data_IF_788541242067
#
_entry.id   IF_788541242067
#
_cell.length_a   1.000
_cell.length_b   1.000
_cell.length_c   1.000
_cell.angle_alpha   90.00
_cell.angle_beta   90.00
_cell.angle_gamma   90.00
#
_symmetry.space_group_name_H-M   'P 1'
#
loop_
_entity.id
_entity.type
_entity.pdbx_description
1 polymer ?
#
# COMPACT_ATOMS: atom_id res chain seq x y z
N UNK A 1 -13.26 0.31 -22.53
CA UNK A 1 -12.25 0.10 -21.40
C UNK A 1 -11.17 1.04 -20.91
N UNK A 2 -11.71 1.50 -19.54
CA UNK A 2 -10.97 1.97 -18.56
C UNK A 2 -9.44 2.05 -17.93
N UNK A 3 -8.45 2.89 -18.44
CA UNK A 3 -6.91 2.20 -17.62
C UNK A 3 -7.00 2.93 -16.24
N UNK A 4 -6.48 1.74 -15.42
CA UNK A 4 -6.11 1.87 -13.98
C UNK A 4 -5.62 2.81 -14.01
N UNK A 5 -4.43 3.31 -15.11
CA UNK A 5 -3.38 4.47 -14.72
C UNK A 5 -4.08 5.62 -14.49
N UNK A 6 -5.76 6.04 -14.87
CA UNK A 6 -6.26 6.89 -14.95
C UNK A 6 -6.90 7.86 -13.03
N UNK A 7 -6.69 6.36 -12.04
CA UNK A 7 -6.58 6.41 -10.83
C UNK A 7 -5.36 6.79 -10.32
N UNK A 8 -4.31 6.36 -10.40
CA UNK A 8 -2.71 6.61 -9.98
C UNK A 8 -2.60 7.60 -9.67
N UNK A 9 -2.24 7.50 -8.24
CA UNK A 9 -1.54 8.21 -7.85
C UNK A 9 0.23 8.24 -7.86
N UNK A 10 1.00 8.78 -8.52
CA UNK A 10 2.37 8.44 -9.20
C UNK A 10 3.87 8.52 -7.86
N UNK A 11 4.00 7.21 -8.26
CA UNK A 11 5.03 7.40 -7.07
C UNK A 11 5.95 8.43 -6.40
N UNK A 12 6.10 9.74 -7.12
CA UNK A 12 6.34 11.15 -6.44
C UNK A 12 5.45 11.72 -5.64
N UNK A 13 4.44 11.14 -5.69
CA UNK A 13 3.44 12.16 -4.69
C UNK A 13 3.13 11.24 -3.59
N UNK A 14 3.38 9.74 -3.28
CA UNK A 14 3.49 8.88 -2.36
C UNK A 14 5.01 9.15 -1.44
N UNK A 15 4.23 8.82 -0.37
CA UNK A 15 5.14 8.27 0.80
C UNK A 15 5.46 7.03 0.88
N UNK A 16 6.89 6.55 0.45
CA UNK A 16 7.38 5.40 0.96
C UNK A 16 8.57 4.73 1.16
N UNK A 17 8.90 3.80 1.61
CA UNK A 17 9.89 3.70 2.45
C UNK A 17 11.04 2.89 1.71
N UNK A 18 12.09 2.80 1.77
CA UNK A 18 13.06 2.29 1.29
C UNK A 18 13.39 0.77 2.23
N UNK A 19 14.17 -0.29 1.51
CA UNK A 19 14.93 -1.18 2.29
C UNK A 19 16.30 -1.02 3.13
N UNK A 20 16.44 -1.24 3.78
CA UNK A 20 17.19 -0.95 4.40
C UNK A 20 17.16 0.22 5.70
N UNK A 21 16.39 0.64 5.40
CA UNK A 21 15.69 2.06 6.54
C UNK A 21 15.23 1.50 8.14
N UNK A 22 15.52 2.37 8.90
CA UNK A 22 15.60 1.78 10.47
C UNK A 22 14.25 1.66 10.49
N UNK A 23 13.60 1.35 11.74
CA UNK A 23 12.61 1.70 12.76
C UNK A 23 12.18 2.84 12.79
N UNK A 24 13.03 3.56 13.20
CA UNK A 24 12.80 5.21 13.27
C UNK A 24 12.45 6.11 12.34
N UNK A 25 13.51 5.63 10.99
CA UNK A 25 13.03 6.48 9.71
C UNK A 25 11.52 6.35 9.06
N UNK A 26 11.36 5.03 9.52
CA UNK A 26 9.86 4.23 9.45
C UNK A 26 9.02 4.87 10.27
N UNK A 27 8.83 5.08 11.31
CA UNK A 27 8.09 5.60 12.28
C UNK A 27 8.03 7.15 12.15
N UNK A 28 9.12 8.01 11.69
CA UNK A 28 9.01 9.47 11.22
C UNK A 28 8.28 9.55 10.17
N UNK A 29 8.14 8.72 9.32
CA UNK A 29 7.76 8.55 8.24
C UNK A 29 6.22 8.68 7.97
N UNK A 30 6.23 8.08 8.46
CA UNK A 30 4.45 7.16 8.94
C UNK A 30 4.44 8.50 9.64
N UNK A 31 4.45 9.16 11.04
CA UNK A 31 4.35 10.21 11.46
C UNK A 31 4.10 11.53 10.29
N UNK A 32 4.69 11.82 10.03
CA UNK A 32 5.36 13.08 9.13
C UNK A 32 4.10 13.10 8.28
N UNK A 33 3.73 12.21 7.26
CA UNK A 33 2.73 11.87 6.50
C UNK A 33 0.97 11.96 6.89
N UNK A 34 1.09 11.76 8.35
CA UNK A 34 0.07 10.97 9.00
C UNK A 34 -0.35 9.56 8.03
N UNK A 35 0.07 8.50 7.66
CA UNK A 35 -0.25 7.44 6.78
C UNK A 35 -0.32 5.98 8.05
N UNK A 36 -1.00 5.10 7.76
CA UNK A 36 -1.42 4.32 8.71
C UNK A 36 -0.72 3.22 8.36
N UNK A 37 -0.14 2.71 6.87
CA UNK A 37 0.37 1.98 5.60
C UNK A 37 1.70 2.89 4.93
N UNK A 38 2.56 2.26 4.96
CA UNK A 38 3.59 2.57 4.14
C UNK A 38 4.04 1.47 3.16
N UNK A 39 3.95 1.60 1.87
CA UNK A 39 4.46 0.89 1.08
C UNK A 39 5.98 1.13 1.15
N UNK A 40 7.04 -0.37 0.78
CA UNK A 40 8.25 -0.83 1.04
C UNK A 40 8.76 -0.78 -0.19
N UNK A 41 9.99 -0.31 -0.91
CA UNK A 41 10.56 -0.41 -1.91
C UNK A 41 12.14 -0.59 -2.09
N UNK A 42 12.47 -1.14 -2.96
CA UNK A 42 13.49 -2.16 -3.00
C UNK A 42 14.69 -1.03 -3.33
N UNK A 43 16.58 -0.92 -3.06
CA UNK A 43 17.05 -0.17 -4.19
C UNK A 43 16.63 0.37 -5.25
N UNK A 44 16.38 -0.70 -6.31
CA UNK A 44 15.82 -1.07 -7.77
C UNK A 44 14.76 -0.69 -8.46
N UNK A 45 13.83 -0.14 -7.27
CA UNK A 45 12.64 0.09 -7.65
C UNK A 45 11.63 -0.62 -6.94
N UNK A 46 11.53 -1.66 -6.90
CA UNK A 46 10.38 -2.75 -6.63
C UNK A 46 9.81 -2.66 -5.57
N UNK A 47 8.57 -3.09 -5.54
CA UNK A 47 7.45 -2.98 -4.85
C UNK A 47 7.57 -4.61 -3.75
N UNK A 48 8.19 -3.71 -2.59
CA UNK A 48 8.31 -5.50 -1.44
C UNK A 48 7.72 -5.97 -0.37
N UNK A 49 6.32 -5.07 -0.69
CA UNK A 49 5.18 -4.92 0.69
C UNK A 49 4.76 -4.13 1.38
N UNK A 50 4.81 -4.10 2.68
CA UNK A 50 4.40 -3.12 3.26
C UNK A 50 4.56 -2.88 4.94
N UNK A 51 4.52 -1.70 5.62
CA UNK A 51 4.33 -1.65 6.72
C UNK A 51 3.35 -1.11 7.60
N UNK A 52 2.56 -1.35 8.35
CA UNK A 52 1.66 -0.50 8.38
C UNK A 52 1.99 -0.40 10.30
N UNK A 53 0.78 0.57 11.40
CA UNK A 53 0.60 0.66 12.45
C UNK A 53 0.94 -0.67 13.32
N UNK A 54 0.53 -1.53 13.32
CA UNK A 54 0.66 -2.84 14.05
C UNK A 54 2.04 -3.55 13.45
N UNK A 55 2.15 -3.43 12.64
CA UNK A 55 3.64 -4.24 12.19
C UNK A 55 5.02 -3.74 12.88
N UNK A 56 4.96 -2.20 13.28
CA UNK A 56 6.17 -1.42 14.02
C UNK A 56 5.46 -1.94 15.42
N UNK A 57 4.09 -1.65 15.95
CA UNK A 57 4.27 -2.12 17.72
C UNK A 57 4.54 -3.47 17.84
N UNK A 58 4.44 -4.49 16.88
CA UNK A 58 4.31 -6.08 17.45
C UNK A 58 5.85 -5.74 17.29
N UNK A 59 6.87 -5.54 16.12
CA UNK A 59 8.26 -5.22 16.69
C UNK A 59 8.43 -4.44 17.44
N UNK A 60 8.43 -3.81 18.01
CA UNK A 60 8.44 -2.66 19.17
C UNK A 60 8.19 -3.64 20.62
N UNK A 61 7.22 -4.41 20.86
CA UNK A 61 6.82 -5.31 21.77
C UNK A 61 7.59 -6.35 21.76
N UNK A 62 8.64 -6.89 20.96
CA UNK A 62 9.18 -7.93 20.82
C UNK A 62 10.55 -7.77 20.80
N UNK A 63 10.70 -6.63 20.85
CA UNK A 63 12.24 -5.66 21.37
C UNK A 63 12.92 -5.86 23.07
N UNK A 64 11.52 -5.93 23.85
CA UNK A 64 11.68 -5.76 25.38
C UNK A 64 11.83 -4.64 25.77
N UNK A 65 13.10 -4.04 24.56
CA UNK A 65 13.17 -2.47 26.36
C UNK A 65 13.55 -1.61 24.36
N UNK A 66 12.80 -0.19 24.31
CA UNK A 66 12.51 0.29 23.37
C UNK A 66 13.42 1.95 23.56
N UNK A 67 14.53 1.95 23.33
CA UNK A 67 14.91 3.09 23.22
C UNK A 67 15.12 3.32 21.62
N UNK A 68 15.77 5.05 21.70
CA UNK A 68 15.92 5.43 20.21
C UNK A 68 16.94 4.56 19.63
N UNK A 69 18.26 4.39 20.44
CA UNK A 69 19.19 3.66 19.54
C UNK A 69 18.56 2.77 19.33
N UNK A 70 18.05 1.57 19.92
CA UNK A 70 17.49 0.39 19.25
C UNK A 70 16.85 0.14 17.96
N UNK A 71 15.86 1.35 18.05
CA UNK A 71 15.28 2.11 16.60
C UNK A 71 15.74 2.44 16.06
N UNK A 72 16.68 2.77 15.93
CA UNK A 72 18.30 3.61 14.97
C UNK A 72 18.87 2.23 14.08
N UNK A 73 19.39 0.86 15.31
CA UNK A 73 19.88 -0.16 14.68
C UNK A 73 19.21 -1.64 14.32
N UNK A 74 17.52 -1.55 14.47
CA UNK A 74 16.69 -1.46 14.18
C UNK A 74 16.16 -1.79 12.41
N UNK A 75 15.83 -2.30 11.61
CA UNK A 75 16.00 -2.47 10.36
C UNK A 75 14.23 -2.67 9.84
N UNK A 76 13.87 -1.60 8.82
CA UNK A 76 12.43 -2.09 8.63
C UNK A 76 12.29 -3.52 7.41
N UNK A 77 13.16 -4.03 7.37
CA UNK A 77 13.34 -5.09 6.59
C UNK A 77 12.66 -6.08 7.37
N UNK A 78 12.37 -6.73 8.68
CA UNK A 78 12.51 -7.85 9.44
C UNK A 78 11.10 -7.71 9.37
N UNK A 79 10.57 -6.74 8.98
CA UNK A 79 9.09 -6.32 9.77
C UNK A 79 7.87 -6.12 8.49
N UNK A 80 8.42 -6.12 7.30
CA UNK A 80 7.95 -6.09 5.84
C UNK A 80 6.81 -7.01 5.78
N UNK A 81 5.45 -6.85 5.44
CA UNK A 81 4.28 -7.08 5.19
C UNK A 81 3.81 -7.70 3.67
N UNK A 82 3.43 -8.92 3.24
CA UNK A 82 3.06 -9.37 1.74
C UNK A 82 1.48 -8.95 2.17
N UNK A 83 0.85 -8.33 2.94
CA UNK A 83 -0.84 -8.28 3.01
C UNK A 83 -0.98 -7.72 2.20
N UNK A 84 -0.39 -6.98 1.55
CA UNK A 84 -0.80 -5.39 0.48
C UNK A 84 -0.60 -6.20 -0.87
N UNK A 85 -1.54 -6.92 -1.97
CA UNK A 85 -0.60 -7.23 -2.49
C UNK A 85 -0.61 -6.46 -3.88
N UNK A 86 0.03 -5.98 -5.04
CA UNK A 86 -0.14 -4.90 -5.76
C UNK A 86 -0.45 -5.95 -6.96
N UNK A 87 -0.87 -4.96 -8.05
CA UNK A 87 -1.82 -5.19 -9.66
C UNK A 87 -0.46 -4.56 -10.64
N UNK A 88 -0.62 -5.11 -11.90
CA UNK A 88 -0.08 -4.55 -12.83
C UNK A 88 -0.85 -3.70 -13.44
N UNK A 89 0.11 -2.16 -13.85
CA UNK A 89 -0.64 -1.24 -14.57
C UNK A 89 -2.14 -1.88 -15.81
N UNK A 90 -1.87 -2.91 -16.32
CA UNK A 90 -2.37 -3.51 -17.55
C UNK A 90 -3.82 -4.32 -16.77
N UNK A 91 -3.74 -4.35 -15.26
CA UNK A 91 -4.96 -5.13 -14.37
C UNK A 91 -6.25 -4.60 -15.11
N UNK A 92 -7.26 -5.28 -14.85
CA UNK A 92 -8.79 -5.41 -14.91
C UNK A 92 -9.49 -4.59 -13.82
N UNK A 93 -10.51 -3.64 -14.58
CA UNK A 93 -11.32 -2.83 -13.28
C UNK A 93 -11.54 -3.76 -12.36
N UNK A 94 -12.05 -4.95 -12.88
CA UNK A 94 -12.62 -5.93 -11.39
C UNK A 94 -11.59 -6.18 -10.51
N UNK A 95 -10.40 -6.60 -11.15
CA UNK A 95 -9.74 -7.03 -10.12
C UNK A 95 -8.93 -5.93 -9.10
N UNK A 96 -8.97 -4.47 -10.07
CA UNK A 96 -8.46 -3.57 -9.03
C UNK A 96 -9.67 -3.38 -8.01
N UNK A 97 -10.70 -2.94 -8.21
CA UNK A 97 -11.75 -3.29 -7.28
C UNK A 97 -11.63 -4.22 -6.07
N UNK A 98 -11.39 -6.08 -6.57
CA UNK A 98 -11.14 -6.60 -5.36
C UNK A 98 -10.04 -6.18 -4.46
N UNK A 99 -9.12 -5.86 -5.39
CA UNK A 99 -7.97 -5.34 -4.62
C UNK A 99 -8.49 -4.52 -2.96
N UNK A 100 -9.31 -3.30 -3.85
CA UNK A 100 -9.79 -2.40 -3.12
C UNK A 100 -10.63 -2.28 -1.92
N UNK A 101 -10.97 -3.58 -2.03
CA UNK A 101 -12.01 -4.20 -1.03
C UNK A 101 -11.36 -4.73 0.04
N UNK A 102 -10.38 -5.15 -0.06
CA UNK A 102 -9.52 -5.84 0.89
C UNK A 102 -8.13 -4.84 1.88
N UNK A 103 -7.99 -3.85 0.72
CA UNK A 103 -6.31 -2.84 1.09
C UNK A 103 -6.89 -1.48 1.30
N UNK A 104 -6.54 -0.79 1.89
CA UNK A 104 -6.94 0.71 2.01
C UNK A 104 -6.58 1.27 0.71
N UNK A 105 -5.04 1.08 0.29
CA UNK A 105 -4.91 1.33 -1.04
C UNK A 105 -4.12 0.19 -2.04
N UNK A 106 -3.73 0.43 -3.40
CA UNK A 106 -3.59 -0.84 -4.05
C UNK A 106 -2.57 -0.11 -4.83
N UNK A 107 -1.69 -1.13 -4.24
CA UNK A 107 0.06 -0.69 -5.24
C UNK A 107 -0.25 -0.93 -6.52
N UNK A 108 0.53 -0.13 -7.15
CA UNK A 108 0.79 -0.57 -8.59
C UNK A 108 2.10 -0.55 -9.59
N UNK A 109 2.31 -1.76 -10.09
CA UNK A 109 3.64 -1.82 -10.62
C UNK A 109 3.45 -2.47 -12.08
N UNK A 110 4.88 -2.08 -12.62
CA UNK A 110 5.26 -2.61 -13.77
C UNK A 110 5.31 -3.91 -14.24
N UNK A 111 5.83 -4.17 -15.58
CA UNK A 111 6.44 -5.72 -15.39
C UNK A 111 7.06 -6.23 -14.97
N UNK A 112 7.71 -5.15 -14.68
CA UNK A 112 9.03 -5.32 -13.80
C UNK A 112 9.15 -5.57 -12.54
N UNK A 113 7.69 -5.42 -11.94
CA UNK A 113 7.25 -5.21 -10.26
C UNK A 113 7.85 -3.96 -9.88
N UNK A 114 8.43 -2.74 -10.58
CA UNK A 114 8.83 -1.99 -10.31
C UNK A 114 7.59 -0.85 -9.59
N UNK A 115 7.74 -0.20 -8.66
CA UNK A 115 6.70 0.38 -8.24
C UNK A 115 6.25 1.73 -8.62
N UNK A 116 5.04 1.52 -9.32
CA UNK A 116 4.53 2.85 -10.09
C UNK A 116 4.08 4.09 -9.59
N UNK A 117 3.38 3.59 -7.64
CA UNK A 117 2.46 4.30 -7.50
C UNK A 117 1.39 3.77 -6.54
N UNK A 118 0.10 3.98 -6.41
CA UNK A 118 -0.75 3.42 -5.72
C UNK A 118 -2.52 4.11 -6.71
N UNK A 119 -3.19 3.17 -6.36
CA UNK A 119 -4.67 3.55 -6.22
C UNK A 119 -5.33 3.66 -5.46
N UNK A 120 -5.74 5.03 -4.66
CA UNK A 120 -6.69 5.13 -3.15
C UNK A 120 -8.20 4.58 -3.30
N UNK A 121 -8.87 4.24 -2.37
CA UNK A 121 -10.20 3.99 -2.66
C UNK A 121 -10.82 5.39 -2.51
N UNK A 122 -10.11 6.66 -2.01
CA UNK A 122 -10.97 7.77 -2.30
C UNK A 122 -10.87 8.04 -3.74
N UNK A 123 -9.45 7.70 -4.51
CA UNK A 123 -9.45 8.17 -6.36
C UNK A 123 -11.08 7.25 -6.58
N UNK A 124 -11.24 5.86 -6.14
CA UNK A 124 -12.33 5.42 -7.11
C UNK A 124 -13.59 5.64 -6.53
N UNK A 125 -13.87 5.75 -5.41
CA UNK A 125 -15.45 5.92 -4.74
C UNK A 125 -15.60 8.02 -5.40
N UNK A 126 -14.71 8.57 -5.22
CA UNK A 126 -14.69 9.64 -5.98
C UNK A 126 -15.12 9.57 -7.47
N UNK A 127 -14.69 8.71 -7.88
CA UNK A 127 -14.84 8.53 -9.42
C UNK A 127 -16.69 7.98 -9.41
N UNK A 128 -16.76 6.81 -8.85
CA UNK A 128 -18.27 6.51 -8.79
C UNK A 128 -19.03 7.56 -8.47
N UNK A 129 -18.40 8.38 -8.01
CA UNK A 129 -19.47 9.65 -7.37
C UNK A 129 -20.01 10.70 -8.55
N UNK A 130 -18.77 10.94 -9.44
CA UNK A 130 -19.02 11.46 -10.12
C UNK A 130 -19.44 11.38 -12.00
N UNK A 131 -19.54 10.15 -11.82
CA UNK A 131 -19.50 9.39 -13.00
C UNK A 131 -19.94 7.95 -12.94
N UNK A 132 -20.28 7.63 -11.85
CA UNK A 132 -20.88 5.93 -12.51
C UNK A 132 -19.87 5.00 -12.69
N UNK A 133 -20.39 3.99 -11.97
CA UNK A 133 -19.77 2.63 -13.00
C UNK A 133 -20.76 1.90 -13.57
N UNK A 134 -20.20 0.54 -14.38
CA UNK A 134 -20.93 -0.20 -15.13
C UNK A 134 -21.09 -1.43 -13.80
N UNK A 135 -22.02 -2.24 -13.65
CA UNK A 135 -22.19 -2.57 -12.89
C UNK A 135 -21.77 -4.09 -13.14
N UNK A 136 -21.42 -4.20 -14.30
CA UNK A 136 -20.79 -5.63 -14.55
C UNK A 136 -19.38 -5.99 -14.60
N UNK A 137 -18.48 -4.37 -13.96
CA UNK A 137 -17.43 -4.54 -13.89
C UNK A 137 -17.25 -4.32 -12.41
N UNK A 138 -18.18 -4.32 -11.45
CA UNK A 138 -18.00 -4.52 -10.30
C UNK A 138 -18.16 -5.90 -9.38
N UNK A 139 -17.52 -5.71 -8.06
CA UNK A 139 -17.37 -6.61 -7.72
C UNK A 139 -18.93 -7.21 -6.55
N UNK A 140 -19.61 -8.53 -6.86
CA UNK A 140 -20.52 -9.30 -6.50
C UNK A 140 -21.08 -8.33 -5.08
N UNK A 141 -22.43 -8.30 -4.70
CA UNK A 141 -22.89 -7.68 -3.41
C UNK A 141 -22.32 -8.80 -2.42
N UNK A 142 -22.36 -9.69 -2.86
CA UNK A 142 -22.21 -11.06 -1.78
C UNK A 142 -20.40 -11.38 -1.30
N UNK A 143 -19.64 -10.37 -2.33
CA UNK A 143 -18.37 -10.72 -2.13
C UNK A 143 -17.89 -9.59 -1.45
N UNK A 144 -18.56 -8.08 -1.40
CA UNK A 144 -18.37 -7.03 -0.57
C UNK A 144 -18.21 -7.21 0.97
N UNK A 145 -20.03 -8.19 1.10
CA UNK A 145 -20.39 -8.33 1.98
C UNK A 145 -19.53 -9.58 2.89
N UNK A 146 -18.30 -10.57 2.72
CA UNK A 146 -17.78 -11.26 3.00
C UNK A 146 -16.44 -10.20 3.59
N UNK A 147 -16.32 -9.20 3.14
CA UNK A 147 -14.85 -8.22 3.56
C UNK A 147 -15.40 -7.22 4.98
N UNK A 148 -16.79 -7.35 4.84
CA UNK A 148 -17.58 -6.55 6.41
C UNK A 148 -16.87 -6.93 7.46
#
# INVERSE_FOLDING_TARGET
TMNIAFFLTPKSQVAYIREGSSIRQGLEKMQRHGYTCLPVISKDGRFLGCINEGDFLWNILSMGSVTTKDMERARIDDIISDRYTPVRVTTTMEDLLRHATEQNFVPVVDDRDIFMGIVTRRALLTYCLKNGMETESLPTAEYVRRES
#
